data_IF_625528239315
#
_entry.id   IF_625528239315
#
_cell.length_a   1.000
_cell.length_b   1.000
_cell.length_c   1.000
_cell.angle_alpha   90.00
_cell.angle_beta   90.00
_cell.angle_gamma   90.00
#
_symmetry.space_group_name_H-M   'P 1'
#
loop_
_entity.id
_entity.type
_entity.pdbx_description
1 polymer ?
#
# COMPACT_ATOMS: atom_id res chain seq x y z
N UNK A 1 -9.21 9.22 -13.36
CA UNK A 1 -8.77 8.99 -11.71
C UNK A 1 -8.65 7.77 -10.96
N UNK A 2 -7.80 6.77 -11.37
CA UNK A 2 -7.74 5.83 -10.80
C UNK A 2 -7.55 5.34 -9.50
N UNK A 3 -8.09 4.99 -8.65
CA UNK A 3 -8.24 4.50 -7.59
C UNK A 3 -7.67 2.73 -6.99
N UNK A 4 -6.38 2.22 -6.63
CA UNK A 4 -6.26 1.17 -6.32
C UNK A 4 -6.14 1.02 -4.93
N UNK A 5 -6.64 0.27 -4.31
CA UNK A 5 -6.79 0.04 -2.83
C UNK A 5 -6.19 -1.50 -2.96
N UNK A 6 -4.85 -1.49 -1.84
CA UNK A 6 -4.09 -2.41 -1.57
C UNK A 6 -4.52 -2.85 -0.06
N UNK A 7 -4.95 -4.37 0.56
CA UNK A 7 -5.06 -4.78 1.73
C UNK A 7 -4.23 -5.51 2.26
N UNK A 8 -3.67 -5.64 2.98
CA UNK A 8 -2.51 -6.36 3.78
C UNK A 8 -3.16 -6.73 4.71
N UNK A 9 -2.76 -8.16 5.08
CA UNK A 9 -3.14 -8.82 6.63
C UNK A 9 -1.94 -9.56 6.32
N UNK A 10 -1.79 -9.82 7.98
CA UNK A 10 -0.88 -11.16 8.44
C UNK A 10 -1.60 -12.71 7.78
N UNK A 11 -1.01 -13.35 7.37
CA UNK A 11 -1.28 -14.43 7.11
C UNK A 11 -1.38 -15.74 8.01
N UNK A 12 -1.26 -15.74 8.99
CA UNK A 12 -1.53 -16.18 10.40
C UNK A 12 -2.03 -15.47 11.53
N UNK A 13 -2.02 -14.57 11.57
CA UNK A 13 -1.96 -13.16 12.50
C UNK A 13 -3.43 -12.70 13.30
N UNK A 14 -3.84 -13.02 14.07
CA UNK A 14 -5.24 -12.74 15.09
C UNK A 14 -5.29 -11.56 15.78
N UNK A 15 -3.55 -10.55 15.61
CA UNK A 15 -3.72 -9.88 16.97
C UNK A 15 -4.19 -8.18 16.00
N UNK A 16 -4.77 -7.70 16.60
CA UNK A 16 -4.86 -6.59 16.31
C UNK A 16 -4.23 -5.16 16.62
N UNK A 17 -3.99 -4.46 15.46
CA UNK A 17 -3.36 -3.12 15.79
C UNK A 17 -3.38 -2.14 16.49
N UNK A 18 -3.26 -1.41 17.13
CA UNK A 18 -4.06 0.22 17.32
C UNK A 18 -3.40 0.87 16.11
N UNK A 19 -2.36 1.01 15.52
CA UNK A 19 -2.06 1.79 14.11
C UNK A 19 -1.30 0.99 12.75
N UNK A 20 -0.95 1.43 11.51
CA UNK A 20 -0.85 1.04 10.25
C UNK A 20 0.43 0.93 10.96
N UNK A 21 1.81 1.73 11.27
CA UNK A 21 2.95 1.97 12.07
C UNK A 21 3.17 0.31 12.49
N UNK A 22 2.18 0.52 13.92
CA UNK A 22 2.70 -0.60 14.39
C UNK A 22 2.10 -2.29 14.02
N UNK A 23 1.12 -2.22 12.72
CA UNK A 23 1.03 -3.39 11.68
C UNK A 23 2.25 -3.94 10.96
N UNK A 24 2.98 -2.90 10.42
CA UNK A 24 4.28 -2.79 9.52
C UNK A 24 5.38 -3.33 10.87
N UNK A 25 5.72 -2.36 11.96
CA UNK A 25 6.81 -3.22 12.89
C UNK A 25 6.52 -4.49 13.15
N UNK A 26 5.31 -5.22 13.47
CA UNK A 26 4.75 -6.32 13.95
C UNK A 26 5.20 -7.46 13.26
N UNK A 27 5.37 -7.00 11.49
CA UNK A 27 5.40 -7.67 10.43
C UNK A 27 6.79 -7.44 10.11
N UNK A 28 7.50 -7.02 10.59
CA UNK A 28 8.60 -6.45 10.73
C UNK A 28 9.12 -5.92 8.41
N UNK A 29 7.93 -4.89 8.64
CA UNK A 29 8.07 -4.02 7.10
C UNK A 29 8.09 -2.78 6.97
N UNK A 30 9.06 -2.25 7.97
CA UNK A 30 9.05 -0.65 8.14
C UNK A 30 10.22 -0.44 7.03
N UNK A 31 10.99 -0.91 6.56
CA UNK A 31 11.76 -1.92 4.94
C UNK A 31 11.36 -1.41 3.81
N UNK A 32 10.08 -2.60 3.98
CA UNK A 32 9.31 -2.35 2.77
C UNK A 32 8.50 -1.04 2.46
N UNK A 33 7.84 -0.61 3.86
CA UNK A 33 6.75 0.62 3.89
C UNK A 33 7.54 1.52 2.83
N UNK A 34 9.43 1.95 3.73
CA UNK A 34 9.86 2.64 3.34
C UNK A 34 10.62 2.69 2.28
N UNK A 35 11.19 1.55 1.43
CA UNK A 35 11.10 1.58 -0.13
C UNK A 35 9.62 1.78 -1.00
N UNK A 36 8.64 1.36 -0.47
CA UNK A 36 6.82 1.99 -1.25
C UNK A 36 6.85 3.65 -0.78
N UNK A 37 7.04 4.10 -0.39
CA UNK A 37 7.16 5.47 0.08
C UNK A 37 8.18 5.68 -0.79
N UNK A 38 9.33 5.38 -0.84
CA UNK A 38 10.42 5.94 -1.58
C UNK A 38 10.31 5.80 -2.97
N UNK A 39 9.52 4.89 -3.15
CA UNK A 39 9.08 4.70 -4.88
C UNK A 39 8.05 5.43 -5.66
N UNK A 40 7.16 5.80 -5.06
CA UNK A 40 5.92 6.70 -5.03
C UNK A 40 6.87 8.07 -5.44
N UNK A 41 7.64 8.59 -4.34
CA UNK A 41 8.16 10.06 -4.32
C UNK A 41 8.74 10.40 -5.26
N UNK A 42 9.83 8.59 -5.81
CA UNK A 42 10.86 9.33 -6.77
C UNK A 42 9.98 9.24 -8.41
N UNK A 43 8.39 8.70 -8.42
CA UNK A 43 7.91 9.01 -9.24
C UNK A 43 7.39 9.94 -9.64
N UNK A 44 7.47 10.97 -8.27
CA UNK A 44 6.78 12.51 -8.42
C UNK A 44 5.19 12.36 -7.75
N UNK A 45 4.93 11.10 -7.14
CA UNK A 45 3.95 11.13 -5.70
C UNK A 45 4.38 11.98 -4.92
N UNK A 46 3.44 12.69 -4.68
CA UNK A 46 3.06 13.54 -3.44
C UNK A 46 2.40 12.34 -2.00
N UNK A 47 3.48 11.49 -1.66
CA UNK A 47 3.07 10.79 -1.11
C UNK A 47 2.52 11.11 0.57
N UNK A 48 3.06 12.93 0.88
CA UNK A 48 2.26 13.17 2.02
C UNK A 48 1.03 13.66 1.86
N UNK A 49 -0.01 13.72 0.69
CA UNK A 49 -1.12 14.01 0.37
C UNK A 49 -1.84 12.99 0.63
N UNK A 50 -2.92 13.49 1.25
CA UNK A 50 -4.13 12.01 1.77
C UNK A 50 -4.94 11.71 0.77
N UNK A 51 -5.19 12.65 0.08
CA UNK A 51 -5.79 12.50 -1.74
C UNK A 51 -4.74 11.75 -2.92
N UNK A 52 -4.07 11.41 -2.66
CA UNK A 52 -3.03 10.74 -3.39
C UNK A 52 -2.18 9.41 -2.81
N UNK A 53 -2.45 9.43 -1.84
CA UNK A 53 -1.92 7.90 -1.06
C UNK A 53 -2.16 8.28 0.67
N UNK A 54 -3.47 7.33 1.02
CA UNK A 54 -3.92 6.72 2.35
C UNK A 54 -2.76 5.52 3.05
N UNK A 55 -2.69 5.35 4.00
CA UNK A 55 -2.70 3.75 4.76
C UNK A 55 -3.77 4.24 5.99
N UNK A 56 -4.68 3.02 6.02
CA UNK A 56 -5.36 3.09 7.33
C UNK A 56 -5.27 1.85 8.27
N UNK A 57 -5.72 1.32 9.17
CA UNK A 57 -6.00 -0.03 9.73
C UNK A 57 -7.78 0.07 9.52
N UNK A 58 -7.78 -1.15 8.90
CA UNK A 58 -9.32 -1.57 9.01
C UNK A 58 -10.18 -1.58 10.51
N UNK A 59 -11.27 -1.70 10.70
CA UNK A 59 -11.92 -1.31 11.69
C UNK A 59 -11.70 -2.93 12.58
N UNK A 60 -11.53 -3.49 11.94
CA UNK A 60 -11.30 -4.81 13.03
C UNK A 60 -9.95 -4.95 13.39
N UNK A 61 -9.13 -3.60 12.77
CA UNK A 61 -7.44 -3.93 13.41
C UNK A 61 -6.72 -4.65 13.13
N UNK A 62 -7.08 -5.89 12.31
CA UNK A 62 -6.27 -6.91 11.88
C UNK A 62 -5.42 -6.40 10.14
N UNK A 63 -5.97 -5.44 9.70
CA UNK A 63 -5.95 -5.09 8.20
C UNK A 63 -4.95 -3.74 8.15
N UNK A 64 -4.26 -3.51 7.41
CA UNK A 64 -4.15 -2.24 6.45
C UNK A 64 -4.22 -1.81 5.11
N UNK A 65 -5.23 -1.04 4.98
CA UNK A 65 -5.96 -0.44 3.65
C UNK A 65 -5.04 0.37 3.44
N UNK A 66 -3.93 0.18 2.10
CA UNK A 66 -3.52 1.17 1.25
C UNK A 66 -4.52 1.86 0.07
N UNK A 67 -4.80 3.05 -0.34
CA UNK A 67 -4.93 3.34 -1.27
C UNK A 67 -4.28 4.34 -1.74
N UNK A 68 -3.90 3.90 -2.94
CA UNK A 68 -3.00 5.05 -4.25
C UNK A 68 -4.32 5.87 -4.70
N UNK A 69 -4.19 7.09 -5.62
CA UNK A 69 -5.03 7.60 -6.38
C UNK A 69 -4.08 8.16 -7.50
N UNK A 70 -3.91 7.33 -8.19
CA UNK A 70 -3.41 7.16 -10.21
C UNK A 70 -4.42 8.81 -10.50
N UNK A 71 -3.92 9.58 -11.29
CA UNK A 71 -4.46 10.95 -12.24
C UNK A 71 -4.65 9.90 -12.97
N UNK A 72 -4.39 9.17 -13.92
CA UNK A 72 -4.40 8.49 -14.99
C UNK A 72 -3.47 7.14 -15.06
N UNK A 73 -3.77 6.38 -16.53
CA UNK A 73 -3.14 4.58 -16.38
C UNK A 73 -1.66 4.71 -16.44
N UNK A 74 -1.11 5.99 -17.18
CA UNK A 74 0.26 6.05 -17.56
C UNK A 74 1.01 6.38 -16.20
N UNK A 75 0.44 7.40 -15.64
CA UNK A 75 1.28 7.63 -13.93
C UNK A 75 1.16 6.14 -13.24
N UNK A 76 0.16 5.29 -13.25
CA UNK A 76 0.31 3.97 -12.74
C UNK A 76 1.23 3.08 -13.09
N UNK A 77 1.36 3.04 -14.33
CA UNK A 77 1.99 1.90 -15.40
C UNK A 77 3.42 2.13 -14.84
N UNK A 78 3.99 3.52 -14.90
CA UNK A 78 5.21 3.84 -14.48
C UNK A 78 5.65 3.24 -12.85
N UNK A 79 4.83 4.05 -12.12
CA UNK A 79 4.77 3.39 -10.79
C UNK A 79 5.25 1.66 -10.48
N UNK A 80 3.93 1.04 -11.47
CA UNK A 80 4.36 -0.37 -11.11
C UNK A 80 5.09 -1.19 -12.19
N UNK A 81 5.79 -0.41 -13.04
CA UNK A 81 7.16 -0.54 -13.76
C UNK A 81 8.50 -0.56 -13.08
N UNK A 82 8.40 0.64 -12.15
CA UNK A 82 10.00 1.03 -11.47
C UNK A 82 9.38 0.29 -10.10
N UNK A 83 8.19 -0.27 -9.59
CA UNK A 83 7.99 -1.38 -8.06
C UNK A 83 7.56 -2.67 -8.55
N UNK A 84 7.62 -3.08 -10.22
CA UNK A 84 7.58 -4.46 -10.23
C UNK A 84 7.52 -5.54 -9.10
N UNK A 85 9.29 -5.58 -8.65
CA UNK A 85 9.71 -6.34 -7.36
C UNK A 85 8.79 -6.30 -6.46
N UNK A 86 8.95 -4.99 -6.24
CA UNK A 86 8.43 -4.48 -4.29
C UNK A 86 6.98 -4.66 -4.47
N UNK A 87 6.06 -4.32 -5.31
CA UNK A 87 4.50 -4.03 -5.72
C UNK A 87 4.26 -5.30 -5.87
N UNK A 88 4.63 -5.80 -6.97
CA UNK A 88 4.55 -7.45 -7.72
C UNK A 88 4.57 -8.23 -6.56
N UNK A 89 4.99 -8.19 -5.72
CA UNK A 89 4.89 -9.72 -4.79
C UNK A 89 5.06 -9.67 -3.66
N UNK A 90 4.17 -8.30 -2.99
CA UNK A 90 3.71 -8.18 -1.90
C UNK A 90 4.66 -8.22 -0.77
N UNK A 91 4.52 -7.94 0.59
CA UNK A 91 5.67 -7.83 1.76
C UNK A 91 5.03 -9.81 2.13
N UNK A 92 6.47 -10.45 2.09
CA UNK A 92 6.85 -11.26 2.24
C UNK A 92 6.07 -11.97 3.65
N UNK A 93 5.59 -13.03 3.70
CA UNK A 93 4.61 -13.40 4.99
C UNK A 93 3.55 -12.82 5.25
N UNK A 94 3.00 -11.94 4.43
CA UNK A 94 1.26 -11.30 4.30
C UNK A 94 0.24 -11.82 3.11
N UNK A 95 -0.86 -11.81 3.23
CA UNK A 95 -1.60 -11.73 2.18
C UNK A 95 -2.02 -10.74 1.77
N UNK A 96 -1.82 -10.34 0.39
CA UNK A 96 -2.08 -8.99 -0.37
C UNK A 96 -3.54 -9.39 -0.68
N UNK A 97 -4.23 -8.51 -0.72
CA UNK A 97 -5.69 -8.17 -2.17
C UNK A 97 -5.57 -6.85 -2.53
N UNK A 98 -5.54 -6.42 -3.70
CA UNK A 98 -5.63 -5.68 -4.77
C UNK A 98 -7.02 -5.61 -5.44
N UNK A 99 -7.55 -4.24 -5.01
CA UNK A 99 -9.08 -4.17 -5.57
C UNK A 99 -8.46 -2.80 -6.15
N UNK A 100 -9.35 -2.77 -7.80
CA UNK A 100 -8.87 -1.49 -8.41
C UNK A 100 -10.20 -0.84 -9.11
N UNK A 101 -10.49 0.46 -8.41
CA UNK A 101 -11.39 1.15 -8.51
C UNK A 101 -11.90 2.21 -10.06
N UNK A 102 -12.19 1.57 -11.02
CA UNK A 102 -12.14 2.88 -11.72
C UNK A 102 -13.56 3.75 -12.35
N UNK A 103 -13.15 4.47 -11.41
CA UNK A 103 -14.32 5.69 -12.26
C UNK A 103 -14.21 6.09 -13.33
N UNK A 104 -15.61 5.50 -14.33
CA UNK A 104 -15.42 5.94 -15.81
C UNK A 104 -15.94 6.95 -15.83
#
# INVERSE_FOLDING_TARGET
MIKETTILQGMFDDQTHDSVDAFFTAHGLDEWRAKELKLFTDAGFDVTDPTKQMAEMSDDGKRVIITVAYADQAEKDAIEEAGKELIGKGPAGLTQYITEDHLF
#
